data_IF_277120241176
#
_entry.id   IF_277120241176
#
_cell.length_a   1.000
_cell.length_b   1.000
_cell.length_c   1.000
_cell.angle_alpha   90.00
_cell.angle_beta   90.00
_cell.angle_gamma   90.00
#
_symmetry.space_group_name_H-M   'P 1'
#
loop_
_entity.id
_entity.type
_entity.pdbx_description
1 polymer ?
#
# COMPACT_ATOMS: atom_id res chain seq x y z
N UNK A 1 13.23 6.31 14.03
CA UNK A 1 11.64 5.75 13.90
C UNK A 1 11.36 5.13 12.89
N UNK A 2 10.05 4.24 12.81
CA UNK A 2 9.85 3.66 11.75
C UNK A 2 8.73 4.08 10.14
N UNK A 3 8.32 4.13 9.25
CA UNK A 3 7.55 4.29 8.30
C UNK A 3 7.39 3.33 7.49
N UNK A 4 5.78 3.09 7.37
CA UNK A 4 4.69 2.47 6.33
C UNK A 4 4.43 3.77 5.09
N UNK A 5 5.11 3.55 3.66
CA UNK A 5 4.62 3.93 2.88
C UNK A 5 3.42 3.42 2.16
N UNK A 6 2.16 3.97 2.17
CA UNK A 6 1.02 2.97 2.26
C UNK A 6 -0.08 3.62 0.52
N UNK A 7 0.16 2.48 -0.10
CA UNK A 7 -0.65 2.59 -1.56
C UNK A 7 -2.13 2.68 -0.66
N UNK A 8 -3.56 2.88 -1.69
CA UNK A 8 -4.66 2.12 -1.06
C UNK A 8 -5.31 1.59 -2.30
N UNK A 9 -5.50 1.86 -3.21
CA UNK A 9 -6.21 0.64 -4.07
C UNK A 9 -5.05 -0.50 -3.63
N UNK A 10 -6.17 -2.11 -3.83
CA UNK A 10 -5.04 -3.19 -4.10
C UNK A 10 -4.42 -3.46 -2.78
N UNK A 11 -4.43 -2.47 -1.88
CA UNK A 11 -3.62 -2.41 -0.42
C UNK A 11 -4.67 -2.65 0.84
N UNK A 12 -5.45 -1.47 0.82
CA UNK A 12 -6.88 -1.37 2.10
C UNK A 12 -8.13 -1.51 1.54
N UNK A 13 -7.78 -2.02 0.13
CA UNK A 13 -9.32 -2.36 -0.38
C UNK A 13 -9.05 -3.84 -1.23
N UNK A 14 -10.13 -4.57 -2.07
CA UNK A 14 -9.96 -5.36 -2.47
C UNK A 14 -11.02 -5.68 -3.48
N UNK A 15 -10.96 -6.59 -4.19
CA UNK A 15 -11.84 -7.16 -5.27
C UNK A 15 -13.49 -6.64 -5.24
N UNK A 16 -13.65 -6.74 -3.61
CA UNK A 16 -15.04 -6.77 -3.42
C UNK A 16 -15.34 -5.55 -2.81
N UNK A 17 -14.69 -4.83 -3.02
CA UNK A 17 -14.60 -3.38 -1.99
C UNK A 17 -13.68 -2.67 -2.84
N UNK A 18 -13.83 -1.85 -4.08
CA UNK A 18 -12.76 -1.31 -5.30
C UNK A 18 -12.69 -0.06 -4.38
N UNK A 19 -13.86 0.09 -3.89
CA UNK A 19 -13.85 1.93 -3.39
C UNK A 19 -13.68 1.98 -1.82
N UNK A 20 -12.96 3.18 -1.45
CA UNK A 20 -12.57 2.89 0.24
C UNK A 20 -11.71 1.85 1.04
N UNK A 21 -12.34 1.74 2.32
CA UNK A 21 -11.69 0.76 3.46
C UNK A 21 -12.20 -0.10 3.22
N UNK A 22 -11.80 -1.49 2.65
CA UNK A 22 -12.16 -2.95 3.02
C UNK A 22 -11.67 -3.03 4.22
N UNK A 23 -12.81 -3.29 5.39
CA UNK A 23 -12.88 -3.74 6.88
C UNK A 23 -11.29 -4.70 7.29
N UNK A 24 -11.46 -5.86 6.61
CA UNK A 24 -10.48 -7.13 6.97
C UNK A 24 -8.78 -6.73 6.47
N UNK A 25 -8.98 -5.62 5.45
CA UNK A 25 -7.36 -5.35 4.92
C UNK A 25 -7.05 -4.20 5.97
N UNK A 26 -7.70 -3.51 6.12
CA UNK A 26 -7.36 -2.21 7.05
C UNK A 26 -7.00 -2.63 9.15
N UNK A 27 -7.98 -4.03 8.61
CA UNK A 27 -7.43 -4.42 10.36
C UNK A 27 -6.45 -5.29 10.54
N UNK A 28 -5.79 -5.99 8.97
CA UNK A 28 -4.16 -6.02 8.97
C UNK A 28 -3.39 -4.86 8.82
N UNK A 29 -3.35 -4.09 8.70
CA UNK A 29 -2.81 -2.93 8.51
C UNK A 29 -2.44 -2.18 10.37
N UNK A 30 -3.68 -2.28 10.70
CA UNK A 30 -4.09 -2.35 12.31
C UNK A 30 -3.10 -2.90 13.19
N UNK A 31 -3.11 -4.38 12.99
CA UNK A 31 -1.98 -5.19 13.73
C UNK A 31 -0.91 -4.60 13.04
N UNK A 32 0.04 -4.24 11.54
CA UNK A 32 1.22 -3.90 11.94
C UNK A 32 1.80 -2.85 12.37
N UNK A 33 0.69 -1.59 12.16
CA UNK A 33 0.61 -0.13 13.34
C UNK A 33 0.92 -0.77 14.75
N UNK A 34 -0.06 -1.44 15.26
CA UNK A 34 0.48 -1.87 16.87
C UNK A 34 1.32 -2.38 16.61
N UNK A 35 2.00 -3.16 16.49
CA UNK A 35 3.03 -4.23 16.58
C UNK A 35 4.18 -2.97 16.11
N UNK A 36 4.46 -2.50 14.89
CA UNK A 36 5.71 -1.63 15.26
C UNK A 36 5.80 -0.04 15.59
N UNK A 37 4.79 0.47 15.99
CA UNK A 37 5.02 1.45 16.06
C UNK A 37 4.71 2.79 15.19
N UNK A 38 5.13 2.09 13.66
CA UNK A 38 5.26 2.94 12.54
C UNK A 38 4.09 3.83 12.35
N UNK A 39 4.53 5.33 11.89
CA UNK A 39 4.15 6.29 11.37
C UNK A 39 3.59 5.76 9.93
N UNK A 40 2.62 5.99 9.73
CA UNK A 40 1.75 5.85 7.97
C UNK A 40 1.70 7.25 7.56
N UNK A 41 2.44 6.87 6.04
CA UNK A 41 2.94 7.83 4.83
C UNK A 41 1.97 7.27 3.71
N UNK A 42 1.39 8.32 3.09
CA UNK A 42 0.31 7.54 2.36
C UNK A 42 0.95 8.37 0.81
N UNK A 43 1.07 7.40 -0.10
CA UNK A 43 1.61 7.03 -1.26
C UNK A 43 0.74 7.18 -2.75
N UNK A 44 -0.67 7.19 -2.26
CA UNK A 44 -1.70 6.93 -3.80
C UNK A 44 -1.53 7.99 -4.39
N UNK A 45 -1.56 7.85 -6.02
CA UNK A 45 -2.24 8.53 -6.99
C UNK A 45 -3.24 9.38 -6.48
N UNK A 46 -4.46 9.24 -6.18
CA UNK A 46 -5.51 9.44 -5.62
C UNK A 46 -5.04 11.07 -5.26
N UNK A 47 -3.68 11.18 -4.10
CA UNK A 47 -4.02 12.17 -2.96
C UNK A 47 -3.61 13.55 -4.37
N UNK A 48 -3.09 13.45 -5.89
CA UNK A 48 -3.27 14.56 -6.65
C UNK A 48 -5.31 15.01 -6.80
N UNK A 49 -5.55 14.56 -6.26
CA UNK A 49 -6.97 15.25 -5.95
C UNK A 49 -7.01 16.65 -4.78
N UNK A 50 -6.27 16.33 -4.19
CA UNK A 50 -5.95 17.46 -3.06
C UNK A 50 -5.46 18.59 -3.28
N UNK A 51 -4.44 18.83 -4.61
CA UNK A 51 -4.58 19.82 -5.56
C UNK A 51 -5.36 21.06 -5.63
N UNK A 52 -6.63 20.34 -6.33
CA UNK A 52 -7.94 21.25 -6.21
C UNK A 52 -8.65 21.77 -5.29
N UNK A 53 -8.07 21.24 -3.70
CA UNK A 53 -8.56 21.85 -2.75
C UNK A 53 -7.69 22.66 -1.58
N UNK A 54 -7.48 23.66 -1.84
CA UNK A 54 -6.64 24.83 -1.00
C UNK A 54 -6.93 23.93 0.31
N UNK A 55 -5.56 24.01 1.04
CA UNK A 55 -5.42 23.21 2.18
C UNK A 55 -6.80 23.10 3.16
N UNK A 56 -7.65 24.23 3.26
CA UNK A 56 -8.47 24.64 4.17
C UNK A 56 -10.00 23.80 3.99
N UNK A 57 -10.16 22.76 3.34
CA UNK A 57 -10.99 22.32 2.26
C UNK A 57 -10.79 20.71 1.99
N UNK A 58 -9.50 20.18 2.72
CA UNK A 58 -9.06 18.56 2.54
C UNK A 58 -10.04 17.44 3.11
N UNK A 59 -10.82 17.97 4.27
CA UNK A 59 -12.00 17.43 4.29
C UNK A 59 -13.41 17.24 3.85
N UNK A 60 -13.44 18.22 2.64
CA UNK A 60 -14.32 17.56 1.68
C UNK A 60 -13.98 17.00 0.49
N UNK A 61 -12.74 16.80 0.48
CA UNK A 61 -12.23 15.56 -0.89
C UNK A 61 -12.32 14.53 -0.77
N UNK A 62 -12.46 13.85 -1.59
CA UNK A 62 -12.64 12.28 -1.61
C UNK A 62 -12.19 11.78 -1.06
N UNK A 63 -10.96 11.73 -1.56
CA UNK A 63 -10.03 11.26 -0.60
C UNK A 63 -9.43 10.88 0.95
N UNK A 64 -9.89 12.11 1.66
CA UNK A 64 -9.96 12.18 2.72
C UNK A 64 -11.32 11.50 3.23
N UNK A 65 -12.30 11.43 3.16
CA UNK A 65 -13.73 11.16 3.36
C UNK A 65 -13.96 9.18 2.94
N UNK A 66 -13.25 9.16 2.01
CA UNK A 66 -13.08 7.33 1.04
C UNK A 66 -12.28 6.57 1.88
N UNK A 67 -11.37 7.02 2.44
CA UNK A 67 -9.67 6.82 2.62
C UNK A 67 -9.43 6.65 4.18
N UNK A 68 -9.38 8.10 4.72
CA UNK A 68 -8.15 8.72 5.16
C UNK A 68 -9.08 8.67 6.71
N UNK A 69 -10.30 9.20 6.50
CA UNK A 69 -11.02 8.94 8.17
C UNK A 69 -12.08 8.09 8.25
N UNK A 70 -11.94 7.12 7.41
CA UNK A 70 -12.32 5.52 7.54
C UNK A 70 -11.34 4.76 8.49
N UNK A 71 -9.95 4.84 7.92
CA UNK A 71 -8.69 4.74 8.62
C UNK A 71 -8.82 5.44 10.04
N UNK A 72 -8.49 6.54 9.63
CA UNK A 72 -8.67 7.26 11.57
C UNK A 72 -9.69 6.50 12.56
N UNK A 73 -10.88 6.33 11.88
CA UNK A 73 -11.82 5.98 13.17
C UNK A 73 -11.54 4.16 13.36
N UNK A 74 -10.59 3.66 12.50
CA UNK A 74 -10.61 1.97 12.83
C UNK A 74 -9.16 2.30 14.31
N UNK A 75 -8.83 3.88 14.34
CA UNK A 75 -7.63 4.41 14.77
C UNK A 75 -6.15 3.64 14.41
N UNK A 76 -6.49 3.95 12.99
CA UNK A 76 -4.96 3.90 12.06
C UNK A 76 -4.57 5.47 12.01
N UNK A 77 -4.11 6.16 12.75
CA UNK A 77 -3.52 7.57 12.25
C UNK A 77 -2.71 7.75 10.70
N UNK A 78 -3.35 8.67 10.09
CA UNK A 78 -2.47 9.19 8.70
C UNK A 78 -1.31 10.08 9.08
N UNK A 79 0.19 9.58 9.58
CA UNK A 79 0.88 10.92 9.44
C UNK A 79 1.02 11.66 8.37
N UNK A 80 1.31 11.92 7.21
CA UNK A 80 1.50 12.46 6.33
C UNK A 80 0.81 11.93 5.03
N UNK A 81 1.44 12.51 3.51
CA UNK A 81 1.58 12.41 2.18
C UNK A 81 2.69 12.49 1.74
N UNK A 82 3.21 11.69 0.75
CA UNK A 82 4.15 11.98 0.13
C UNK A 82 3.90 13.43 -0.53
N UNK A 83 5.25 14.07 -1.16
CA UNK A 83 4.76 14.93 -1.94
C UNK A 83 4.77 14.37 -3.52
N UNK A 84 3.91 15.65 -4.37
CA UNK A 84 4.25 15.20 -5.54
C UNK A 84 4.87 15.40 -6.09
N UNK A 85 5.84 14.16 -7.15
CA UNK A 85 7.05 14.72 -8.14
C UNK A 85 6.53 14.21 -9.37
N UNK A 86 6.09 14.68 -10.27
CA UNK A 86 6.38 13.95 -11.96
C UNK A 86 5.28 13.37 -12.17
N UNK A 87 4.66 12.85 -11.16
CA UNK A 87 3.51 11.96 -11.30
C UNK A 87 3.83 10.62 -11.28
N UNK A 88 5.84 10.49 -10.45
CA UNK A 88 6.06 9.35 -9.84
C UNK A 88 6.39 8.88 -8.48
N UNK A 89 5.44 7.97 -8.63
CA UNK A 89 5.60 7.23 -7.23
C UNK A 89 7.16 7.03 -6.42
N UNK A 90 8.02 6.20 -7.23
CA UNK A 90 9.23 5.93 -6.63
C UNK A 90 9.99 7.54 -6.69
N UNK A 91 10.19 8.22 -7.10
CA UNK A 91 10.30 9.75 -6.87
C UNK A 91 10.01 10.55 -5.66
N UNK A 92 8.59 10.50 -5.16
CA UNK A 92 7.46 10.72 -4.41
C UNK A 92 8.14 10.41 -3.10
N UNK A 93 8.23 8.87 -3.16
CA UNK A 93 8.93 7.96 -1.95
C UNK A 93 10.38 8.24 -1.79
N UNK A 94 10.90 8.50 -2.66
CA UNK A 94 12.59 8.83 -2.39
C UNK A 94 12.84 10.19 -1.67
N UNK A 95 12.13 11.10 -2.13
CA UNK A 95 12.06 12.75 -2.06
C UNK A 95 11.79 12.64 -0.46
N UNK A 96 10.37 12.21 -0.28
CA UNK A 96 10.04 11.98 1.49
C UNK A 96 10.79 11.43 2.26
N UNK A 97 11.96 10.02 1.82
CA UNK A 97 12.78 9.74 2.89
C UNK A 97 13.81 10.43 2.55
N UNK A 98 14.44 11.15 1.40
CA UNK A 98 15.64 12.10 1.42
C UNK A 98 14.90 13.80 2.66
N UNK A 99 14.07 14.19 2.56
CA UNK A 99 13.70 15.31 2.79
C UNK A 99 13.33 15.03 4.89
N UNK A 100 12.56 13.77 5.27
CA UNK A 100 12.54 14.14 6.34
C UNK A 100 14.31 12.46 7.29
N UNK A 101 14.57 12.17 6.47
CA UNK A 101 16.35 11.76 6.60
C UNK A 101 15.55 10.21 7.09
N UNK A 102 15.08 9.29 6.52
CA UNK A 102 14.15 8.21 7.31
C UNK A 102 15.32 6.83 7.14
N UNK A 103 15.41 6.02 7.50
CA UNK A 103 16.71 4.94 7.57
C UNK A 103 15.57 3.59 7.75
N UNK A 104 14.45 3.36 8.61
CA UNK A 104 13.57 2.32 8.43
C UNK A 104 12.13 2.77 8.09
N UNK A 105 12.16 1.83 6.94
CA UNK A 105 10.64 1.91 6.25
C UNK A 105 10.16 0.46 5.55
N UNK A 106 9.21 0.69 4.82
CA UNK A 106 8.56 -0.64 4.51
C UNK A 106 7.59 0.02 3.63
N UNK A 107 7.60 -0.40 2.00
CA UNK A 107 6.40 -0.60 1.20
C UNK A 107 5.27 -1.39 0.67
N UNK A 108 3.88 -1.08 1.29
CA UNK A 108 2.99 -1.43 0.98
C UNK A 108 2.01 -0.65 -0.24
N UNK A 109 2.47 -1.82 -1.33
CA UNK A 109 1.72 -1.46 -2.45
C UNK A 109 1.27 -2.56 -3.99
N UNK A 110 0.04 -2.81 -4.68
CA UNK A 110 0.11 -3.64 -4.95
C UNK A 110 1.25 -3.21 -6.88
N UNK A 111 1.87 -1.88 -6.80
CA UNK A 111 2.73 -2.44 -8.24
C UNK A 111 4.00 -2.03 -7.67
N UNK A 112 4.93 -2.82 -8.54
CA UNK A 112 6.30 -2.92 -8.05
C UNK A 112 6.88 -1.46 -8.67
N UNK A 113 7.72 -0.87 -7.13
CA UNK A 113 8.04 0.47 -6.83
C UNK A 113 9.58 0.74 -7.51
N UNK A 114 10.22 1.33 -8.14
CA UNK A 114 11.65 1.30 -8.66
C UNK A 114 12.20 0.39 -7.74
N UNK A 115 13.60 -0.35 -8.66
CA UNK A 115 14.38 -0.95 -8.20
C UNK A 115 15.06 -0.69 -7.09
N UNK A 116 15.40 0.29 -6.86
CA UNK A 116 16.26 0.71 -5.67
C UNK A 116 15.57 0.79 -4.59
N UNK A 117 14.55 0.51 -4.34
CA UNK A 117 13.31 0.46 -2.84
C UNK A 117 12.69 -0.46 -2.81
N UNK A 118 13.02 -1.86 -3.72
CA UNK A 118 12.27 -2.65 -3.90
C UNK A 118 12.57 -4.07 -2.77
N UNK A 119 14.05 -4.09 -1.89
CA UNK A 119 14.15 -4.59 -0.75
C UNK A 119 13.30 -3.79 0.53
N UNK A 120 12.68 -2.85 0.15
CA UNK A 120 11.78 -2.54 1.19
C UNK A 120 10.55 -2.34 1.18
N UNK A 121 10.23 -3.20 0.03
CA UNK A 121 8.27 -3.47 -0.76
C UNK A 121 7.64 -4.65 -0.13
N UNK A 122 6.54 -4.86 0.41
CA UNK A 122 6.09 -5.48 0.09
C UNK A 122 4.83 -5.74 -0.89
N UNK A 123 4.74 -6.78 -1.70
CA UNK A 123 3.71 -6.66 -3.08
C UNK A 123 2.67 -7.35 -1.98
N UNK A 124 1.24 -5.70 -2.28
CA UNK A 124 0.10 -6.78 -2.14
C UNK A 124 -0.38 -6.91 -3.46
N UNK A 125 -1.11 -8.34 -3.15
CA UNK A 125 -1.96 -8.93 -4.51
C UNK A 125 -3.47 -7.92 -4.71
N UNK A 126 -3.23 -7.32 -5.65
CA UNK A 126 -4.00 -6.33 -5.95
C UNK A 126 -6.26 -6.67 -5.80
N UNK A 127 -6.41 -8.12 -6.16
CA UNK A 127 -7.61 -8.11 -5.83
C UNK A 127 -7.83 -8.54 -4.12
N UNK A 128 -6.89 -9.09 -3.37
CA UNK A 128 -6.89 -9.60 -1.92
C UNK A 128 -6.85 -8.22 -1.48
N UNK A 129 -5.94 -7.54 -1.73
CA UNK A 129 -5.51 -6.68 -0.50
C UNK A 129 -4.47 -7.11 0.51
N UNK A 130 -4.25 -6.67 1.78
CA UNK A 130 -3.79 -6.96 2.98
C UNK A 130 -3.88 -8.05 3.35
N UNK A 131 -3.34 -9.24 3.12
CA UNK A 131 -3.45 -10.17 4.17
C UNK A 131 -2.91 -10.48 5.44
N UNK A 132 -3.05 -11.91 6.21
CA UNK A 132 -2.13 -11.83 7.53
C UNK A 132 -0.71 -12.60 7.30
N UNK A 133 -0.49 -13.12 5.80
CA UNK A 133 0.99 -13.31 5.14
C UNK A 133 1.76 -11.84 5.23
N UNK A 134 1.29 -11.01 4.55
CA UNK A 134 2.24 -9.71 4.73
C UNK A 134 2.77 -9.15 6.09
N UNK A 135 1.83 -9.73 7.00
CA UNK A 135 2.56 -8.85 8.68
C UNK A 135 3.93 -9.42 8.95
N UNK A 136 4.18 -10.54 8.86
CA UNK A 136 5.67 -11.13 8.86
C UNK A 136 6.46 -10.38 8.21
N UNK A 137 6.73 -10.33 7.03
CA UNK A 137 7.47 -9.63 5.99
C UNK A 137 7.65 -7.79 6.39
N UNK A 138 6.32 -7.64 6.71
CA UNK A 138 6.45 -6.16 6.88
C UNK A 138 7.33 -5.82 8.31
N UNK A 139 7.16 -6.55 9.16
CA UNK A 139 7.63 -5.92 10.13
C UNK A 139 8.93 -6.67 10.28
N UNK A 140 9.92 -7.64 9.59
CA UNK A 140 11.13 -7.80 9.58
C UNK A 140 11.66 -6.84 8.74
N UNK A 141 11.13 -5.92 7.96
CA UNK A 141 11.53 -5.36 6.79
C UNK A 141 11.83 -3.76 8.17
N UNK A 142 10.78 -3.60 8.78
CA UNK A 142 10.65 -1.98 9.48
C UNK A 142 11.67 -2.74 10.94
N UNK A 143 12.22 -3.73 10.99
CA UNK A 143 13.63 -3.79 11.74
C UNK A 143 14.49 -4.18 10.99
N UNK A 144 14.96 -4.11 9.58
CA UNK A 144 15.81 -4.27 9.07
C UNK A 144 16.55 -5.60 8.27
N UNK A 145 15.82 -6.25 8.62
CA UNK A 145 15.57 -7.92 8.06
C UNK A 145 15.43 -7.22 6.20
N UNK A 146 15.81 -6.48 5.26
CA UNK A 146 15.71 -7.05 3.96
C UNK A 146 15.53 -7.77 3.36
N UNK A 147 14.39 -7.81 2.40
CA UNK A 147 14.12 -8.98 1.57
C UNK A 147 13.57 -8.36 0.24
N UNK A 148 13.84 -9.48 -0.99
CA UNK A 148 13.29 -9.21 -1.89
C UNK A 148 11.50 -9.57 -2.13
N UNK A 149 10.96 -9.05 -2.10
CA UNK A 149 9.19 -9.41 -1.89
C UNK A 149 8.37 -8.61 -3.00
N UNK A 150 7.82 -9.61 -3.64
CA UNK A 150 8.41 -10.91 -4.06
C UNK A 150 9.45 -10.82 -5.04
N UNK A 151 10.52 -12.06 -4.78
CA UNK A 151 11.70 -11.57 -6.00
C UNK A 151 11.51 -12.23 -7.61
N UNK A 152 9.85 -12.57 -7.88
CA UNK A 152 9.66 -13.49 -8.98
C UNK A 152 8.34 -12.52 -9.70
N UNK A 153 8.04 -11.50 -9.08
CA UNK A 153 7.17 -10.53 -9.83
C UNK A 153 7.53 -10.15 -10.99
N UNK A 154 6.74 -10.31 -12.18
CA UNK A 154 7.55 -10.10 -13.72
C UNK A 154 6.04 -8.96 -13.68
N UNK A 155 6.52 -7.17 -13.73
CA UNK A 155 5.48 -6.54 -14.65
C UNK A 155 4.83 -6.46 -15.28
N UNK A 156 5.45 -7.42 -16.72
CA UNK A 156 4.55 -8.27 -17.77
C UNK A 156 3.42 -8.65 -17.46
N UNK A 157 3.64 -9.18 -16.33
CA UNK A 157 2.45 -10.56 -16.05
C UNK A 157 0.91 -9.50 -15.59
N UNK A 158 -0.23 -9.97 -15.70
CA UNK A 158 -1.36 -9.70 -14.98
C UNK A 158 -1.17 -9.42 -13.62
N UNK A 159 -1.87 -9.06 -13.01
CA UNK A 159 -1.75 -9.61 -11.53
C UNK A 159 -3.04 -10.76 -11.12
N UNK A 160 -3.99 -10.48 -12.26
CA UNK A 160 -4.45 -12.21 -12.23
C UNK A 160 -3.38 -13.84 -12.45
N UNK A 161 -3.07 -13.05 -13.45
CA UNK A 161 -1.69 -14.16 -13.78
C UNK A 161 -0.75 -14.55 -12.67
N UNK A 162 -0.15 -13.67 -12.22
CA UNK A 162 0.30 -13.99 -10.88
C UNK A 162 0.02 -13.71 -9.91
N UNK A 163 -1.53 -14.08 -9.66
CA UNK A 163 -2.04 -14.39 -8.23
C UNK A 163 -2.05 -15.61 -9.00
N UNK A 164 -2.71 -16.24 -9.54
CA UNK A 164 -2.54 -18.18 -10.60
C UNK A 164 -1.62 -18.59 -10.16
N UNK A 165 -0.64 -18.09 -10.51
CA UNK A 165 0.81 -19.05 -10.60
C UNK A 165 1.38 -18.85 -8.74
N UNK A 166 0.97 -17.93 -8.22
CA UNK A 166 1.54 -18.06 -6.93
C UNK A 166 0.27 -18.20 -5.76
N UNK A 167 -0.95 -18.28 -6.16
CA UNK A 167 -1.77 -18.92 -5.20
C UNK A 167 -3.43 -20.04 -5.77
N UNK A 168 -2.17 -21.21 -5.42
CA UNK A 168 -3.38 -22.28 -5.44
C UNK A 168 -4.63 -22.51 -5.39
N UNK A 169 -5.33 -21.39 -4.10
CA UNK A 169 -6.64 -21.72 -4.03
C UNK A 169 -7.60 -20.65 -5.12
N UNK A 170 -7.15 -19.91 -5.92
CA UNK A 170 -8.35 -19.73 -7.14
C UNK A 170 -8.72 -20.41 -8.01
N UNK A 171 -9.93 -20.75 -8.14
CA UNK A 171 -10.50 -21.37 -8.85
C UNK A 171 -10.31 -21.12 -9.88
N UNK A 172 -9.74 -22.15 -11.12
CA UNK A 172 -9.65 -22.36 -12.21
C UNK A 172 -10.83 -21.70 -13.33
N UNK A 173 -10.94 -20.58 -14.02
CA UNK A 173 -12.05 -20.53 -14.79
C UNK A 173 -12.29 -20.46 -15.82
N UNK A 174 -11.87 -22.01 -16.04
CA UNK A 174 -11.90 -23.09 -17.11
C UNK A 174 -13.22 -23.66 -17.67
N UNK A 175 -14.27 -23.42 -17.09
CA UNK A 175 -15.47 -24.45 -17.49
C UNK A 175 -16.98 -23.67 -17.58
N UNK A 176 -16.64 -22.58 -18.25
CA UNK A 176 -18.06 -21.66 -18.97
C UNK A 176 -17.76 -20.81 -20.07
N UNK A 177 -17.30 -22.26 -21.03
CA UNK A 177 -17.23 -21.68 -22.42
C UNK A 177 -17.90 -23.28 -23.22
N UNK A 178 -19.16 -23.79 -22.70
CA UNK A 178 -19.74 -24.83 -23.63
C UNK A 178 -21.40 -24.14 -23.99
#
# INVERSE_FOLDING_TARGET
MKYIFLDFDGVINNWDHFEGVATNNAMILKKIVDISQAKVVVTTSNKYELQRYNNVDYYKSNLYNTYIKPLNDLGIKIYDLTPMVDSDKTLEIKKYIEDHEIEQYVILDDELIGKELQEHQVIVELYRGLQEEHIIPTINILNGILGLYPSDYDRNETPEEWLYRNDNTYPCKSDSFS
#
